data_IF_228570210992
#
_entry.id   IF_228570210992
#
_cell.length_a   1.000
_cell.length_b   1.000
_cell.length_c   1.000
_cell.angle_alpha   90.00
_cell.angle_beta   90.00
_cell.angle_gamma   90.00
#
_symmetry.space_group_name_H-M   'P 1'
#
loop_
_entity.id
_entity.type
_entity.pdbx_description
1 polymer ?
#
# COMPACT_ATOMS: atom_id res chain seq x y z
N UNK A 1 2.10 -9.69 27.23
CA UNK A 1 3.01 -9.40 26.30
C UNK A 1 3.93 -11.14 26.08
N UNK A 2 4.18 -11.59 25.25
CA UNK A 2 5.37 -12.34 25.17
C UNK A 2 6.89 -11.40 25.08
N UNK A 3 7.86 -11.47 25.59
CA UNK A 3 9.05 -11.24 25.66
C UNK A 3 9.70 -11.47 24.65
N UNK A 4 10.76 -10.81 24.09
CA UNK A 4 11.20 -11.25 22.94
C UNK A 4 12.30 -12.47 23.13
N UNK A 5 13.05 -12.95 24.30
CA UNK A 5 13.24 -14.55 24.30
C UNK A 5 12.58 -15.28 24.14
N UNK A 6 10.63 -15.38 24.61
CA UNK A 6 10.16 -16.27 25.08
C UNK A 6 9.46 -16.33 23.24
N UNK A 7 9.40 -15.09 22.82
CA UNK A 7 9.44 -15.06 20.89
C UNK A 7 10.73 -15.55 20.26
N UNK A 8 11.37 -15.55 20.52
CA UNK A 8 12.75 -16.45 19.96
C UNK A 8 12.47 -17.80 20.33
N UNK A 9 12.61 -18.24 21.41
CA UNK A 9 12.37 -19.84 21.78
C UNK A 9 10.87 -20.41 21.10
N UNK A 10 10.23 -19.26 20.65
CA UNK A 10 9.17 -20.11 20.03
C UNK A 10 9.19 -20.39 18.76
N UNK A 11 10.08 -19.33 17.85
CA UNK A 11 10.64 -19.64 16.43
C UNK A 11 11.67 -20.56 16.51
N UNK A 12 12.32 -20.93 17.45
CA UNK A 12 13.39 -22.13 17.49
C UNK A 12 12.91 -23.36 17.81
N UNK A 13 12.10 -23.34 18.23
CA UNK A 13 10.87 -24.64 18.41
C UNK A 13 10.04 -24.38 17.22
N UNK A 14 9.84 -23.72 16.62
CA UNK A 14 8.81 -23.81 15.09
C UNK A 14 9.75 -24.85 13.65
N UNK A 15 10.82 -24.84 14.17
CA UNK A 15 12.03 -24.98 12.53
C UNK A 15 12.53 -26.92 13.09
N UNK A 16 11.54 -27.25 13.06
CA UNK A 16 11.65 -29.02 13.17
C UNK A 16 12.26 -29.45 11.31
N UNK A 17 12.35 -30.61 11.54
CA UNK A 17 12.55 -31.28 10.38
C UNK A 17 11.24 -31.36 9.57
N UNK A 18 10.06 -31.25 10.46
CA UNK A 18 8.78 -31.07 9.85
C UNK A 18 8.92 -29.80 9.01
N UNK A 19 9.36 -28.82 9.08
CA UNK A 19 9.29 -27.16 8.31
C UNK A 19 10.47 -27.01 7.35
N UNK A 20 11.10 -27.57 7.28
CA UNK A 20 12.11 -28.64 5.89
C UNK A 20 11.42 -28.66 5.25
N UNK A 21 10.28 -30.16 5.44
CA UNK A 21 10.03 -31.17 4.66
C UNK A 21 9.04 -30.40 4.40
N UNK A 22 7.76 -29.31 4.96
CA UNK A 22 6.75 -29.05 4.64
C UNK A 22 6.51 -27.78 3.14
N UNK A 23 8.11 -27.43 2.85
CA UNK A 23 8.01 -27.00 1.68
C UNK A 23 8.61 -27.32 0.29
N UNK A 24 8.43 -29.07 0.73
CA UNK A 24 9.05 -29.33 -0.80
C UNK A 24 10.02 -29.09 -1.28
N UNK A 25 10.77 -28.75 -0.71
CA UNK A 25 12.03 -28.57 -0.85
C UNK A 25 12.28 -27.26 -2.20
N UNK A 26 11.37 -26.50 -2.55
CA UNK A 26 11.32 -25.32 -2.82
C UNK A 26 12.12 -23.66 -2.84
N UNK A 27 12.11 -23.74 -1.77
CA UNK A 27 12.31 -23.03 -1.06
C UNK A 27 14.33 -23.03 -0.46
N UNK A 28 14.56 -23.96 -0.22
CA UNK A 28 15.95 -24.56 -0.30
C UNK A 28 16.30 -24.38 -1.91
N UNK A 29 15.74 -24.44 -2.38
CA UNK A 29 16.55 -24.50 -4.18
C UNK A 29 16.71 -23.20 -4.65
N UNK A 30 15.32 -22.40 -4.28
CA UNK A 30 15.39 -20.97 -4.29
C UNK A 30 17.09 -20.61 -3.31
N UNK A 31 17.28 -20.81 -2.40
CA UNK A 31 17.85 -19.81 -1.51
C UNK A 31 19.91 -21.07 -2.31
N UNK A 32 19.62 -21.72 -2.67
CA UNK A 32 21.14 -22.17 -3.10
C UNK A 32 20.88 -21.82 -4.70
N UNK A 33 19.97 -21.65 -5.36
CA UNK A 33 20.09 -21.04 -6.98
C UNK A 33 20.66 -19.72 -6.47
N UNK A 34 20.34 -18.52 -5.40
CA UNK A 34 21.08 -17.12 -5.12
C UNK A 34 22.62 -17.66 -4.79
N UNK A 35 22.86 -18.02 -3.93
CA UNK A 35 24.58 -18.82 -3.80
C UNK A 35 25.42 -19.35 -4.87
N UNK A 36 24.55 -19.85 -5.64
CA UNK A 36 25.34 -20.71 -7.16
C UNK A 36 25.57 -19.40 -7.96
N UNK A 37 24.47 -18.32 -7.79
CA UNK A 37 24.09 -17.38 -8.98
C UNK A 37 25.66 -16.19 -8.61
N UNK A 38 25.64 -16.18 -7.34
CA UNK A 38 26.45 -15.27 -6.81
C UNK A 38 25.51 -13.69 -6.10
N UNK A 39 24.41 -14.20 -5.96
CA UNK A 39 23.53 -13.05 -5.26
C UNK A 39 23.73 -13.14 -3.69
N UNK A 40 23.28 -11.72 -3.40
CA UNK A 40 22.99 -11.63 -2.04
C UNK A 40 22.15 -12.10 -1.33
N UNK A 41 22.28 -12.88 -0.07
CA UNK A 41 21.07 -13.31 0.69
C UNK A 41 21.58 -12.94 1.81
N UNK A 42 19.94 -11.94 1.95
CA UNK A 42 19.48 -11.31 2.90
C UNK A 42 18.81 -11.87 4.33
N UNK A 43 20.19 -11.73 5.25
CA UNK A 43 20.25 -12.30 6.69
C UNK A 43 19.50 -11.21 7.95
N UNK A 44 18.40 -10.30 6.92
CA UNK A 44 17.53 -9.62 8.34
C UNK A 44 18.38 -8.27 9.03
N UNK A 45 17.52 -7.47 9.21
CA UNK A 45 17.16 -5.68 9.82
C UNK A 45 18.27 -6.31 11.19
N UNK A 46 19.71 -5.83 11.35
CA UNK A 46 20.41 -5.01 11.88
C UNK A 46 20.59 -3.66 11.48
N UNK A 47 21.09 -3.33 12.25
CA UNK A 47 21.45 -1.22 11.69
C UNK A 47 21.64 -0.86 10.29
N UNK A 48 22.65 -2.30 10.24
CA UNK A 48 23.77 -2.42 8.66
C UNK A 48 22.99 -3.31 7.33
N UNK A 49 21.78 -3.43 7.74
CA UNK A 49 21.33 -4.24 6.37
C UNK A 49 22.07 -5.72 6.14
N UNK A 50 22.49 -6.91 7.16
CA UNK A 50 23.22 -7.36 6.52
C UNK A 50 23.30 -8.50 5.53
N UNK A 51 23.73 -8.73 4.29
CA UNK A 51 23.68 -9.53 3.40
C UNK A 51 24.75 -10.36 3.74
N UNK A 52 24.62 -12.07 2.93
CA UNK A 52 26.30 -12.32 2.74
C UNK A 52 25.75 -12.84 0.97
N UNK A 53 27.36 -13.10 0.25
CA UNK A 53 27.28 -13.03 -0.66
C UNK A 53 28.11 -14.39 -0.72
N UNK A 54 28.15 -15.63 -1.40
CA UNK A 54 29.24 -16.87 -1.64
C UNK A 54 30.09 -16.05 -2.32
N UNK A 55 31.83 -16.08 -1.68
CA UNK A 55 32.58 -16.02 -2.67
C UNK A 55 33.06 -17.19 -3.08
N UNK A 56 33.03 -18.51 -3.30
CA UNK A 56 33.71 -19.34 -3.62
C UNK A 56 32.52 -20.36 -4.17
N UNK A 57 32.31 -19.95 -5.77
CA UNK A 57 30.75 -20.18 -6.58
C UNK A 57 31.10 -21.28 -6.94
N UNK A 58 32.48 -22.18 -6.72
CA UNK A 58 32.73 -23.34 -7.80
C UNK A 58 32.76 -24.58 -6.33
N UNK A 59 33.23 -23.79 -5.14
CA UNK A 59 32.58 -25.06 -3.87
C UNK A 59 31.63 -24.93 -3.29
N UNK A 60 31.10 -24.26 -4.15
CA UNK A 60 29.66 -24.10 -3.90
C UNK A 60 28.63 -25.06 -4.60
N UNK A 61 28.98 -25.24 -5.86
CA UNK A 61 28.58 -25.87 -6.86
C UNK A 61 28.43 -27.60 -6.72
N UNK A 62 29.94 -27.89 -6.21
CA UNK A 62 30.19 -28.85 -5.41
C UNK A 62 29.48 -29.53 -4.24
N UNK A 63 29.73 -28.64 -2.97
CA UNK A 63 28.98 -28.81 -1.98
C UNK A 63 27.44 -28.70 -2.34
N UNK A 64 26.14 -27.86 -3.01
CA UNK A 64 25.16 -28.01 -3.32
C UNK A 64 24.62 -29.39 -4.73
N UNK A 65 25.60 -30.08 -5.24
CA UNK A 65 25.61 -30.62 -6.40
C UNK A 65 23.90 -31.75 -6.01
N UNK A 66 24.08 -32.24 -5.15
CA UNK A 66 22.62 -32.92 -4.96
C UNK A 66 22.04 -32.88 -3.37
N UNK A 67 21.42 -30.96 -3.70
CA UNK A 67 20.15 -30.49 -3.07
C UNK A 67 19.34 -31.07 -2.43
N UNK A 68 18.93 -32.15 -4.17
CA UNK A 68 17.48 -33.02 -3.65
C UNK A 68 18.02 -33.78 -2.05
N UNK A 69 19.18 -34.42 -2.17
CA UNK A 69 19.58 -35.26 -1.12
C UNK A 69 19.91 -34.61 0.77
N UNK A 70 19.63 -33.17 0.41
CA UNK A 70 19.69 -32.92 1.69
C UNK A 70 18.15 -32.95 2.64
N UNK A 71 18.15 -33.75 3.36
CA UNK A 71 16.97 -34.01 3.81
C UNK A 71 16.70 -32.97 5.50
N UNK A 72 17.93 -32.37 5.66
CA UNK A 72 17.93 -31.78 6.87
C UNK A 72 18.60 -30.53 6.69
N UNK A 73 18.08 -29.45 7.81
CA UNK A 73 19.00 -28.43 7.97
C UNK A 73 19.97 -28.74 8.44
N UNK A 74 20.79 -29.67 8.95
CA UNK A 74 22.41 -30.19 9.37
C UNK A 74 22.90 -30.25 7.98
N UNK A 75 22.41 -30.95 7.26
CA UNK A 75 22.95 -31.15 5.74
C UNK A 75 23.51 -29.79 5.48
N UNK A 76 22.33 -29.04 4.86
CA UNK A 76 22.44 -27.75 4.81
C UNK A 76 23.58 -26.45 5.33
N UNK A 77 23.81 -27.02 6.92
CA UNK A 77 24.85 -25.89 7.82
C UNK A 77 25.80 -26.72 7.63
N UNK A 78 26.34 -27.75 7.31
CA UNK A 78 27.35 -28.32 7.16
C UNK A 78 27.88 -28.21 5.72
N UNK A 79 27.39 -27.84 4.47
CA UNK A 79 27.77 -27.22 3.53
C UNK A 79 28.28 -25.71 3.27
N UNK A 80 27.18 -25.05 4.07
CA UNK A 80 27.25 -23.61 4.29
C UNK A 80 28.78 -23.69 5.28
N UNK A 81 29.00 -23.89 6.33
CA UNK A 81 30.06 -23.95 7.21
C UNK A 81 31.32 -23.77 6.30
N UNK A 82 31.36 -25.00 5.52
CA UNK A 82 32.74 -24.89 4.65
C UNK A 82 32.65 -23.69 3.37
N UNK A 83 31.81 -22.80 3.41
CA UNK A 83 32.08 -21.82 2.97
C UNK A 83 31.80 -20.44 3.39
N UNK A 84 32.26 -20.62 4.52
CA UNK A 84 32.17 -19.59 5.64
C UNK A 84 30.83 -19.09 5.60
N UNK A 85 29.65 -19.35 5.26
CA UNK A 85 28.49 -19.27 5.21
C UNK A 85 27.38 -19.08 6.41
N UNK A 86 26.51 -18.02 6.66
CA UNK A 86 25.76 -18.42 7.99
C UNK A 86 24.36 -19.56 7.87
N UNK A 87 24.48 -19.85 9.25
CA UNK A 87 23.44 -21.24 9.38
C UNK A 87 21.82 -21.00 8.69
N UNK A 88 21.25 -22.48 8.12
CA UNK A 88 19.76 -22.01 7.88
C UNK A 88 18.75 -21.14 8.52
N UNK A 89 19.32 -21.55 9.88
CA UNK A 89 18.19 -20.75 11.21
C UNK A 89 18.43 -19.19 10.73
N UNK A 90 19.57 -19.07 10.64
CA UNK A 90 20.14 -16.96 10.35
C UNK A 90 19.56 -16.24 8.91
N UNK A 91 19.63 -17.68 8.12
CA UNK A 91 19.24 -17.31 6.52
C UNK A 91 18.04 -16.96 6.60
N UNK A 92 16.62 -17.83 7.42
CA UNK A 92 15.83 -18.23 7.13
C UNK A 92 14.98 -17.37 8.38
N UNK A 93 15.31 -16.93 9.27
CA UNK A 93 15.08 -15.75 10.16
C UNK A 93 15.42 -14.33 9.59
N UNK A 94 16.49 -14.29 8.80
CA UNK A 94 16.44 -12.83 8.00
C UNK A 94 15.33 -13.07 6.80
N UNK A 95 15.58 -13.93 5.98
CA UNK A 95 14.46 -14.61 5.30
C UNK A 95 13.20 -14.10 5.36
N UNK A 96 12.79 -14.87 6.19
CA UNK A 96 11.42 -14.58 7.13
C UNK A 96 10.95 -13.46 7.62
N UNK A 97 11.90 -12.65 8.36
CA UNK A 97 11.45 -11.03 8.34
C UNK A 97 11.81 -10.12 7.68
N UNK A 98 11.93 -10.49 6.41
CA UNK A 98 11.44 -9.68 5.34
C UNK A 98 10.21 -10.35 4.36
N UNK A 99 9.79 -11.57 4.64
CA UNK A 99 8.66 -12.28 4.03
C UNK A 99 7.80 -12.33 5.42
N UNK A 100 7.79 -12.14 6.35
CA UNK A 100 6.65 -11.99 7.46
C UNK A 100 6.59 -10.70 7.58
N UNK A 101 7.27 -9.78 7.06
CA UNK A 101 7.02 -8.10 6.84
C UNK A 101 6.18 -7.85 5.79
N UNK A 102 6.58 -8.55 4.72
CA UNK A 102 6.34 -8.83 3.31
C UNK A 102 4.62 -9.09 3.76
N UNK A 103 4.89 -10.39 4.50
CA UNK A 103 2.90 -11.04 5.12
C UNK A 103 2.66 -10.85 5.74
N UNK A 104 3.13 -9.35 6.64
CA UNK A 104 2.32 -8.27 8.20
C UNK A 104 2.23 -7.34 7.11
N UNK A 105 2.69 -6.69 6.49
CA UNK A 105 2.67 -5.27 6.10
C UNK A 105 1.69 -5.36 4.82
N UNK A 106 2.32 -6.01 3.65
CA UNK A 106 1.35 -6.32 2.41
C UNK A 106 0.01 -6.96 2.09
N UNK A 107 0.43 -7.91 3.17
CA UNK A 107 -0.47 -9.27 3.42
C UNK A 107 -1.69 -9.48 4.00
N UNK A 108 -2.17 -8.31 4.92
CA UNK A 108 -3.55 -8.33 5.48
C UNK A 108 -4.64 -8.49 3.85
N UNK A 109 -4.12 -7.68 3.32
CA UNK A 109 -5.09 -7.54 2.06
C UNK A 109 -5.56 -8.80 1.42
N UNK A 110 -4.22 -9.17 0.82
CA UNK A 110 -3.91 -10.67 0.51
C UNK A 110 -4.57 -11.92 0.75
N UNK A 111 -4.67 -11.70 2.16
CA UNK A 111 -4.99 -12.86 2.89
C UNK A 111 -6.32 -13.28 3.37
N UNK A 112 -6.96 -11.26 3.24
CA UNK A 112 -8.34 -11.33 2.57
C UNK A 112 -9.01 -11.68 1.22
N UNK A 113 -7.84 -11.44 0.78
CA UNK A 113 -8.66 -11.63 -1.06
C UNK A 113 -8.79 -12.94 -1.23
N UNK A 114 -7.74 -13.85 -0.68
CA UNK A 114 -7.84 -15.49 -0.48
C UNK A 114 -9.13 -15.75 0.65
N UNK A 115 -8.93 -15.55 1.37
CA UNK A 115 -10.42 -15.95 2.39
C UNK A 115 -11.50 -15.69 2.07
N UNK A 116 -11.45 -14.82 1.13
CA UNK A 116 -12.68 -14.21 0.49
C UNK A 116 -13.43 -15.10 -0.46
N UNK A 117 -12.12 -15.36 -1.30
CA UNK A 117 -12.41 -16.10 -2.45
C UNK A 117 -12.46 -17.26 -2.24
N UNK A 118 -11.87 -18.20 -1.30
CA UNK A 118 -12.46 -19.33 -0.92
C UNK A 118 -13.63 -19.50 -0.27
N UNK A 119 -14.03 -18.55 0.45
CA UNK A 119 -15.16 -18.65 0.71
C UNK A 119 -16.51 -17.98 0.44
N UNK A 120 -16.24 -17.70 -1.05
CA UNK A 120 -16.95 -16.80 -2.09
C UNK A 120 -18.61 -17.02 -1.71
N UNK A 121 -19.25 -18.49 -1.72
CA UNK A 121 -20.36 -18.93 -1.88
C UNK A 121 -21.06 -18.47 -0.40
N UNK A 122 -20.40 -18.45 0.92
CA UNK A 122 -21.22 -17.58 1.49
C UNK A 122 -21.36 -15.82 1.56
N UNK A 123 -20.69 -15.45 0.53
CA UNK A 123 -21.02 -14.21 0.96
C UNK A 123 -21.49 -14.02 -0.98
N UNK A 124 -21.92 -15.05 -1.49
CA UNK A 124 -23.15 -14.79 -2.65
C UNK A 124 -24.49 -14.57 -2.74
N UNK A 125 -25.18 -14.95 -1.09
CA UNK A 125 -26.64 -14.47 -0.91
C UNK A 125 -26.34 -12.82 -0.50
N UNK A 126 -25.77 -12.42 0.14
CA UNK A 126 -25.35 -11.00 0.30
C UNK A 126 -25.01 -9.87 -0.98
N UNK A 127 -24.24 -10.37 -2.01
CA UNK A 127 -23.91 -10.38 -3.39
C UNK A 127 -25.25 -9.76 -3.98
N UNK A 128 -25.64 -10.70 -3.94
CA UNK A 128 -27.26 -10.98 -4.87
C UNK A 128 -28.25 -10.13 -4.23
N UNK A 129 -28.88 -9.77 -2.53
CA UNK A 129 -29.29 -8.17 -2.10
C UNK A 129 -28.36 -6.78 -2.99
N UNK A 130 -27.40 -6.69 -2.66
CA UNK A 130 -26.97 -5.44 -2.87
C UNK A 130 -27.02 -5.26 -4.90
N UNK A 131 -26.47 -6.62 -5.42
CA UNK A 131 -26.59 -6.17 -7.35
C UNK A 131 -28.02 -6.49 -7.69
N UNK A 132 -29.06 -6.95 -7.00
CA UNK A 132 -30.19 -7.37 -7.35
C UNK A 132 -30.24 -8.32 -8.55
N UNK A 133 -28.99 -9.57 -8.74
CA UNK A 133 -28.90 -10.29 -9.38
C UNK A 133 -28.71 -11.48 -8.88
N UNK A 134 -29.34 -12.85 -9.54
CA UNK A 134 -28.44 -14.28 -9.52
C UNK A 134 -27.33 -14.20 -9.88
N UNK A 135 -26.62 -14.83 -8.95
CA UNK A 135 -25.35 -14.83 -8.94
C UNK A 135 -24.53 -16.36 -9.09
N UNK A 136 -25.11 -17.47 -8.88
CA UNK A 136 -24.82 -18.93 -8.72
C UNK A 136 -24.24 -19.57 -9.96
N UNK A 137 -24.35 -18.66 -11.51
CA UNK A 137 -23.32 -18.96 -12.29
C UNK A 137 -22.13 -18.49 -12.80
N UNK A 138 -22.42 -17.45 -11.52
CA UNK A 138 -20.89 -16.48 -12.37
C UNK A 138 -19.49 -17.08 -11.84
N UNK A 139 -18.37 -17.15 -12.24
CA UNK A 139 -16.91 -17.16 -11.90
C UNK A 139 -16.36 -16.52 -11.32
N UNK A 140 -16.07 -17.11 -10.13
CA UNK A 140 -14.74 -15.63 -9.32
C UNK A 140 -13.68 -16.19 -9.55
N UNK A 141 -12.95 -15.08 -9.82
CA UNK A 141 -11.61 -15.14 -10.34
C UNK A 141 -11.06 -13.39 -9.54
N UNK A 142 -9.42 -13.57 -8.68
CA UNK A 142 -8.90 -13.31 -8.40
C UNK A 142 -8.39 -12.31 -9.38
N UNK A 143 -8.22 -11.07 -9.26
CA UNK A 143 -7.28 -10.35 -10.73
C UNK A 143 -6.92 -9.15 -9.29
N UNK A 144 -5.47 -8.69 -10.19
CA UNK A 144 -4.68 -8.05 -9.26
C UNK A 144 -2.85 -8.42 -9.39
N UNK A 145 -2.44 -7.58 -8.72
CA UNK A 145 -0.58 -7.72 -9.11
C UNK A 145 -0.35 -6.24 -9.38
N UNK A 146 1.25 -6.64 -9.12
CA UNK A 146 1.73 -4.91 -9.84
C UNK A 146 1.42 -3.93 -11.05
N UNK A 147 0.51 -5.15 -11.69
CA UNK A 147 0.24 -4.13 -13.00
C UNK A 147 -0.95 -3.32 -13.14
N UNK A 148 -1.63 -3.27 -11.91
CA UNK A 148 -2.94 -2.56 -11.91
C UNK A 148 -2.79 -1.04 -11.21
N UNK A 149 -1.38 -0.29 -11.72
CA UNK A 149 -0.83 0.89 -10.81
C UNK A 149 -1.77 2.13 -11.76
N UNK A 150 -2.72 2.67 -11.05
CA UNK A 150 -3.48 3.85 -11.89
C UNK A 150 -2.21 4.81 -11.35
N UNK A 151 -2.01 5.47 -13.08
CA UNK A 151 -1.29 6.54 -12.71
C UNK A 151 -2.02 7.92 -12.79
N UNK A 152 -1.26 8.86 -11.92
CA UNK A 152 -1.31 10.38 -11.91
C UNK A 152 -1.13 10.55 -13.07
N UNK A 153 -2.33 11.68 -13.32
CA UNK A 153 -2.40 12.81 -14.98
C UNK A 153 -3.60 13.76 -14.66
N UNK A 154 -3.00 14.46 -15.77
CA UNK A 154 -3.13 16.00 -16.07
C UNK A 154 -3.81 15.88 -17.43
N UNK A 155 -5.25 16.39 -17.06
CA UNK A 155 -6.42 16.61 -18.10
C UNK A 155 -6.77 18.00 -18.54
N UNK A 156 -5.64 18.54 -19.06
CA UNK A 156 -5.95 20.18 -19.11
C UNK A 156 -5.42 20.81 -18.02
N UNK A 157 -6.33 21.05 -17.20
CA UNK A 157 -6.31 21.87 -15.81
C UNK A 157 -6.32 21.02 -14.64
N UNK A 158 -7.22 19.75 -15.19
CA UNK A 158 -7.58 18.73 -13.92
C UNK A 158 -6.59 17.80 -13.37
N UNK A 159 -5.98 17.86 -12.32
CA UNK A 159 -5.49 16.81 -12.07
C UNK A 159 -6.33 15.35 -11.04
N UNK A 160 -6.30 14.17 -11.75
CA UNK A 160 -6.91 12.95 -12.10
C UNK A 160 -5.87 12.24 -11.62
N UNK A 161 -6.55 10.67 -11.28
CA UNK A 161 -5.86 9.03 -11.03
C UNK A 161 -6.51 8.72 -12.13
N UNK A 162 -6.10 8.22 -13.31
CA UNK A 162 -6.13 7.86 -14.21
C UNK A 162 -6.55 6.20 -14.16
N UNK A 163 -7.20 5.37 -15.32
CA UNK A 163 -7.38 3.89 -15.08
C UNK A 163 -6.04 2.98 -15.03
N UNK A 164 -6.14 1.89 -14.81
CA UNK A 164 -5.15 0.87 -14.96
C UNK A 164 -5.11 0.90 -16.46
N UNK A 165 -4.08 0.00 -16.59
CA UNK A 165 -3.92 -0.16 -18.31
C UNK A 165 -4.70 -0.94 -18.52
N UNK A 166 -5.79 -1.15 -19.99
CA UNK A 166 -6.80 -2.12 -20.14
C UNK A 166 -7.91 -1.93 -19.21
N UNK A 167 -7.77 -0.80 -18.20
CA UNK A 167 -9.51 -1.11 -17.66
C UNK A 167 -10.23 0.24 -18.48
N UNK A 168 -11.58 0.08 -17.90
CA UNK A 168 -12.36 0.73 -18.57
C UNK A 168 -13.33 1.78 -17.78
N UNK A 169 -13.31 1.50 -16.72
CA UNK A 169 -14.18 1.71 -14.85
C UNK A 169 -12.75 2.13 -13.97
N UNK A 170 -13.29 2.73 -13.00
CA UNK A 170 -12.32 2.71 -11.97
C UNK A 170 -12.58 1.12 -10.79
N UNK A 171 -14.12 0.85 -10.95
CA UNK A 171 -14.17 -0.73 -10.65
C UNK A 171 -13.54 -2.01 -11.32
N UNK A 172 -13.28 -1.50 -12.47
CA UNK A 172 -12.30 -2.41 -13.01
C UNK A 172 -11.03 -2.14 -12.90
N UNK A 173 -10.38 -1.14 -12.64
CA UNK A 173 -9.03 -1.00 -12.19
C UNK A 173 -8.85 -0.81 -10.95
N UNK A 174 -9.77 -1.09 -9.95
CA UNK A 174 -9.76 -1.53 -8.06
C UNK A 174 -10.14 -2.71 -8.00
N UNK A 175 -10.23 -3.59 -8.67
CA UNK A 175 -11.25 -4.98 -8.26
C UNK A 175 -10.27 -5.96 -7.94
N UNK A 176 -10.27 -6.73 -6.35
CA UNK A 176 -9.64 -7.55 -6.33
C UNK A 176 -9.94 -8.93 -6.76
N UNK A 177 -11.11 -9.06 -6.92
CA UNK A 177 -11.75 -10.46 -7.04
C UNK A 177 -12.99 -9.62 -8.56
N UNK A 178 -13.03 -10.33 -9.44
CA UNK A 178 -14.11 -10.57 -10.44
C UNK A 178 -14.82 -11.53 -10.16
N UNK A 179 -16.61 -11.50 -9.96
CA UNK A 179 -17.51 -12.50 -10.75
C UNK A 179 -17.81 -11.92 -12.19
N UNK A 180 -17.82 -13.14 -12.92
CA UNK A 180 -18.13 -13.07 -14.40
C UNK A 180 -19.15 -14.36 -14.56
N UNK A 181 -20.17 -13.50 -15.68
CA UNK A 181 -21.00 -14.56 -16.77
C UNK A 181 -20.55 -14.21 -17.99
N UNK A 182 -20.53 -14.85 -18.51
CA UNK A 182 -20.46 -14.15 -20.11
C UNK A 182 -19.76 -12.52 -20.24
N UNK A 183 -20.50 -11.52 -20.69
CA UNK A 183 -19.78 -10.37 -20.55
C UNK A 183 -20.82 -9.17 -19.38
N UNK A 184 -21.09 -10.32 -18.52
CA UNK A 184 -21.49 -9.30 -17.10
C UNK A 184 -20.54 -9.78 -16.14
N UNK A 185 -20.13 -8.55 -15.67
CA UNK A 185 -18.64 -8.41 -14.75
C UNK A 185 -19.29 -7.61 -13.50
N UNK A 186 -19.09 -8.51 -12.23
CA UNK A 186 -19.20 -8.02 -11.18
C UNK A 186 -17.96 -7.36 -10.60
N UNK A 187 -17.56 -6.08 -10.36
CA UNK A 187 -16.32 -5.98 -9.41
C UNK A 187 -16.25 -5.59 -7.93
N UNK A 188 -14.91 -6.06 -7.23
CA UNK A 188 -15.45 -6.22 -5.81
C UNK A 188 -13.90 -6.11 -5.13
N UNK A 189 -13.92 -4.79 -4.70
CA UNK A 189 -12.71 -4.41 -4.18
C UNK A 189 -12.75 -4.37 -2.46
N UNK A 190 -11.59 -5.19 -2.62
CA UNK A 190 -11.63 -5.76 -0.88
C UNK A 190 -10.50 -4.98 0.35
N UNK A 191 -11.44 -4.77 1.12
CA UNK A 191 -10.23 -3.61 2.09
C UNK A 191 -10.24 -4.52 3.49
N UNK A 192 -9.12 -4.47 4.16
CA UNK A 192 -8.86 -4.79 5.26
C UNK A 192 -8.44 -3.97 6.83
N UNK A 193 -8.87 -3.61 7.71
CA UNK A 193 -8.21 -3.05 8.46
C UNK A 193 -9.29 -1.77 9.10
N UNK A 194 -9.08 -0.84 10.02
CA UNK A 194 -9.62 0.44 10.03
C UNK A 194 -8.56 1.23 9.60
N UNK A 195 -7.61 1.92 8.84
CA UNK A 195 -7.39 2.59 7.74
C UNK A 195 -6.95 2.33 6.69
N UNK A 196 -8.32 2.29 5.90
CA UNK A 196 -8.05 2.08 4.37
C UNK A 196 -7.68 2.69 3.41
N UNK A 197 -6.85 2.82 2.17
CA UNK A 197 -6.13 3.97 1.57
C UNK A 197 -6.83 3.67 -0.12
N UNK A 198 -7.11 4.95 -0.31
CA UNK A 198 -8.09 4.87 -1.78
C UNK A 198 -6.98 5.19 -2.82
N UNK A 199 -5.67 5.94 -1.74
CA UNK A 199 -4.62 5.99 -3.11
C UNK A 199 -3.10 6.05 -1.48
N UNK A 200 -2.52 5.15 -2.76
CA UNK A 200 -1.19 5.13 -2.15
C UNK A 200 0.16 5.52 -3.49
N UNK A 201 0.30 6.67 -3.83
CA UNK A 201 1.05 6.74 -5.31
C UNK A 201 2.16 7.57 -4.84
N UNK A 202 3.39 7.63 -5.92
CA UNK A 202 4.45 8.09 -5.88
C UNK A 202 4.33 9.73 -6.83
N UNK A 203 4.97 11.03 -6.32
CA UNK A 203 4.47 12.62 -6.84
C UNK A 203 5.94 12.76 -7.33
N UNK A 204 6.91 12.03 -7.04
CA UNK A 204 8.17 12.63 -7.36
C UNK A 204 8.15 13.27 -8.79
N UNK A 205 7.49 13.17 -9.83
CA UNK A 205 7.64 13.80 -10.76
C UNK A 205 7.01 14.49 -10.92
N UNK A 206 5.50 15.22 -9.85
CA UNK A 206 5.34 15.90 -9.91
C UNK A 206 6.17 17.42 -8.75
N UNK A 207 7.19 17.01 -8.13
CA UNK A 207 7.31 18.20 -7.01
C UNK A 207 8.95 17.38 -7.41
N UNK A 208 9.60 18.69 -7.39
CA UNK A 208 11.25 18.37 -7.63
C UNK A 208 12.01 18.81 -6.76
N UNK A 209 12.91 18.24 -6.88
CA UNK A 209 13.66 18.91 -5.28
C UNK A 209 14.49 20.26 -5.78
N UNK A 210 14.28 20.24 -7.25
CA UNK A 210 15.46 21.65 -7.94
C UNK A 210 14.10 23.25 -7.04
N UNK A 211 12.51 22.92 -6.94
CA UNK A 211 11.58 23.71 -6.70
C UNK A 211 11.88 24.12 -5.27
N UNK A 212 12.32 23.09 -4.46
CA UNK A 212 12.22 23.14 -2.56
C UNK A 212 13.49 23.91 -2.45
N UNK A 213 14.76 23.70 -3.25
CA UNK A 213 16.01 24.11 -3.19
C UNK A 213 16.23 25.46 -3.28
N UNK A 214 15.45 26.02 -4.32
CA UNK A 214 15.21 27.01 -5.06
C UNK A 214 14.29 28.13 -3.42
N UNK A 215 13.61 27.17 -3.39
CA UNK A 215 12.68 28.31 -1.94
C UNK A 215 13.46 28.42 -0.51
N UNK A 216 14.46 27.19 -0.57
CA UNK A 216 15.49 27.75 0.77
C UNK A 216 16.14 28.77 0.26
N UNK A 217 16.96 28.80 -0.88
CA UNK A 217 18.33 29.77 -1.43
C UNK A 217 17.77 31.02 -1.16
N UNK A 218 16.36 31.41 -1.47
CA UNK A 218 15.82 32.75 -1.94
C UNK A 218 14.18 33.16 -1.55
N UNK A 219 13.69 32.17 -0.50
CA UNK A 219 12.19 32.32 -0.73
C UNK A 219 11.41 32.17 -1.35
N UNK A 220 11.60 31.65 -2.72
CA UNK A 220 10.81 31.93 -3.78
C UNK A 220 10.19 30.72 -4.47
N UNK A 221 8.86 29.85 -4.69
CA UNK A 221 8.82 29.06 -4.45
C UNK A 221 8.07 28.98 -5.70
N UNK A 222 8.51 28.04 -6.85
CA UNK A 222 8.28 28.28 -8.28
C UNK A 222 7.72 26.32 -8.41
N UNK A 223 7.23 25.57 -8.12
CA UNK A 223 6.84 24.09 -8.53
C UNK A 223 7.20 23.76 -9.81
N UNK A 224 6.46 24.50 -10.67
CA UNK A 224 5.91 24.60 -12.01
C UNK A 224 4.68 24.14 -12.43
N UNK A 225 3.92 23.88 -13.48
CA UNK A 225 2.79 23.88 -13.43
C UNK A 225 1.63 22.99 -12.94
N UNK A 226 2.49 21.72 -13.30
CA UNK A 226 1.79 20.42 -12.71
C UNK A 226 1.37 20.21 -11.20
N UNK A 227 2.63 20.87 -10.68
CA UNK A 227 2.32 21.22 -8.84
C UNK A 227 1.78 22.18 -8.56
N UNK A 228 1.89 23.06 -9.36
CA UNK A 228 0.70 24.28 -8.98
C UNK A 228 -1.10 23.56 -9.04
N UNK A 229 -1.23 23.43 -10.11
CA UNK A 229 -2.06 22.26 -10.77
C UNK A 229 -2.61 21.55 -9.14
N UNK A 230 -1.96 21.02 -8.88
CA UNK A 230 -2.27 19.70 -8.01
C UNK A 230 -2.69 20.54 -6.27
N UNK A 231 -1.43 21.44 -6.13
CA UNK A 231 -1.98 22.24 -5.07
C UNK A 231 -3.29 23.07 -4.66
N UNK A 232 -3.56 23.75 -5.92
CA UNK A 232 -4.86 24.17 -6.36
C UNK A 232 -6.06 23.23 -6.08
N UNK A 233 -5.79 22.39 -6.87
CA UNK A 233 -6.97 21.30 -6.50
C UNK A 233 -7.22 20.28 -4.88
N UNK A 234 -5.92 20.95 -3.91
CA UNK A 234 -6.41 20.59 -2.50
C UNK A 234 -6.39 21.97 -2.08
N UNK A 235 -6.55 23.30 -2.90
CA UNK A 235 -6.88 24.32 -1.67
C UNK A 235 -5.74 24.56 -0.74
N UNK A 236 -4.21 24.33 -1.36
CA UNK A 236 -3.07 24.29 -0.62
C UNK A 236 -2.47 25.77 -1.33
N UNK A 237 -2.07 26.57 -0.17
CA UNK A 237 -1.02 27.51 -0.06
C UNK A 237 0.33 26.96 -0.84
N UNK A 238 1.06 27.31 -1.89
CA UNK A 238 2.02 26.77 -2.29
C UNK A 238 3.26 27.83 -1.75
N UNK A 239 3.97 28.35 -0.81
CA UNK A 239 4.36 29.21 0.04
C UNK A 239 4.79 27.85 1.07
N UNK A 240 3.31 28.19 1.73
CA UNK A 240 3.14 27.13 3.31
C UNK A 240 3.69 25.96 3.22
N UNK A 241 2.90 25.41 1.54
CA UNK A 241 3.48 23.98 1.74
C UNK A 241 4.96 23.68 1.75
N UNK A 242 6.08 24.56 0.72
CA UNK A 242 7.09 24.74 0.93
C UNK A 242 7.52 24.56 1.98
N UNK A 243 7.76 25.58 2.75
CA UNK A 243 7.82 26.48 4.04
C UNK A 243 7.92 24.91 5.19
N UNK A 244 6.36 24.39 4.80
CA UNK A 244 6.36 23.18 5.63
C UNK A 244 7.84 22.02 5.44
N UNK A 245 7.74 21.89 4.45
CA UNK A 245 8.94 20.56 3.86
C UNK A 245 10.83 21.00 4.03
N UNK A 246 10.75 22.25 3.72
CA UNK A 246 11.98 22.96 4.08
C UNK A 246 12.62 23.67 5.42
N UNK A 247 11.65 24.10 6.07
CA UNK A 247 11.88 24.71 6.77
C UNK A 247 11.83 24.02 8.60
N UNK A 248 11.34 22.77 8.04
CA UNK A 248 11.02 22.01 9.03
C UNK A 248 12.03 21.52 10.13
N UNK A 249 12.30 21.41 11.30
CA UNK A 249 13.67 21.90 12.20
C UNK A 249 13.05 20.70 13.38
N UNK A 250 11.59 19.95 13.53
CA UNK A 250 11.16 19.25 14.40
C UNK A 250 11.11 19.65 15.46
N UNK A 251 11.11 20.97 16.05
CA UNK A 251 11.21 21.78 17.40
C UNK A 251 9.34 22.53 16.77
N UNK A 252 9.80 23.79 15.96
CA UNK A 252 9.00 24.64 16.22
C UNK A 252 7.48 23.91 15.51
N UNK A 253 6.89 24.70 15.85
CA UNK A 253 5.49 24.38 15.17
C UNK A 253 5.42 25.53 13.88
N UNK A 254 4.98 25.30 12.59
CA UNK A 254 4.36 26.27 11.29
C UNK A 254 3.43 27.64 12.04
N UNK A 255 3.66 28.45 11.63
CA UNK A 255 2.49 29.38 12.08
C UNK A 255 1.52 29.36 11.12
N UNK A 256 0.33 29.32 11.89
CA UNK A 256 -0.96 29.21 11.34
C UNK A 256 -0.78 28.17 10.53
N UNK A 257 -0.43 26.61 11.52
CA UNK A 257 -0.59 25.41 10.78
C UNK A 257 -1.65 24.77 10.42
N UNK A 258 -2.77 25.02 11.14
CA UNK A 258 -4.15 24.60 10.81
C UNK A 258 -4.98 26.06 9.75
N UNK A 259 -5.64 25.47 8.95
CA UNK A 259 -6.52 26.31 8.04
C UNK A 259 -7.56 25.21 7.55
N UNK A 260 -8.54 26.40 8.26
CA UNK A 260 -10.09 25.72 7.52
C UNK A 260 -10.60 26.27 5.94
N UNK A 261 -10.42 25.27 5.14
CA UNK A 261 -10.51 25.53 3.46
C UNK A 261 -12.00 24.93 3.04
N UNK A 262 -12.98 24.40 4.13
CA UNK A 262 -14.25 24.52 3.72
C UNK A 262 -15.12 25.03 2.29
N UNK A 263 -15.19 26.13 2.40
CA UNK A 263 -15.75 27.13 1.55
C UNK A 263 -14.95 26.82 0.26
N UNK A 264 -13.70 26.99 0.27
CA UNK A 264 -13.04 26.99 -1.05
C UNK A 264 -13.20 25.51 -1.64
N UNK A 265 -13.31 24.37 -0.55
CA UNK A 265 -13.09 23.15 -1.47
C UNK A 265 -14.78 22.64 -1.81
N UNK A 266 -15.77 23.12 -1.34
CA UNK A 266 -16.92 23.14 -1.65
C UNK A 266 -17.09 23.17 -3.08
N UNK A 267 -16.58 24.74 -3.44
CA UNK A 267 -16.37 25.34 -4.86
C UNK A 267 -15.40 25.24 -6.35
N UNK A 268 -14.85 23.85 -5.20
CA UNK A 268 -13.63 23.72 -6.26
C UNK A 268 -13.97 22.64 -7.32
N UNK A 269 -14.38 22.53 -8.51
CA UNK A 269 -14.55 21.89 -9.08
C UNK A 269 -13.55 20.58 -9.77
N UNK A 270 -12.05 20.67 -9.60
CA UNK A 270 -11.00 20.06 -10.18
C UNK A 270 -10.65 19.08 -9.07
N UNK A 271 -10.75 19.31 -7.44
CA UNK A 271 -10.55 18.66 -6.70
C UNK A 271 -12.19 17.58 -6.74
N UNK A 272 -13.43 18.13 -6.80
CA UNK A 272 -14.62 17.28 -7.27
C UNK A 272 -14.33 16.26 -8.46
N UNK A 273 -13.19 16.61 -9.55
CA UNK A 273 -13.47 15.81 -10.74
C UNK A 273 -12.24 14.65 -9.85
N UNK A 274 -10.73 15.22 -9.39
CA UNK A 274 -10.41 14.43 -8.84
C UNK A 274 -10.75 13.31 -7.90
N UNK A 275 -11.98 13.50 -7.06
CA UNK A 275 -12.15 12.48 -6.44
C UNK A 275 -12.89 11.71 -6.64
N UNK A 276 -14.06 12.16 -8.20
CA UNK A 276 -14.35 11.04 -8.78
C UNK A 276 -13.68 10.09 -9.59
N UNK A 277 -12.04 10.36 -9.72
CA UNK A 277 -11.43 9.58 -10.42
C UNK A 277 -10.43 8.61 -9.16
N UNK A 278 -11.13 9.17 -8.01
CA UNK A 278 -10.18 8.62 -7.01
C UNK A 278 -11.09 7.24 -6.61
N UNK A 279 -12.16 7.32 -6.08
CA UNK A 279 -13.50 6.39 -5.74
C UNK A 279 -13.98 5.76 -6.85
N UNK A 280 -14.20 6.69 -7.98
CA UNK A 280 -15.35 6.06 -8.88
C UNK A 280 -16.46 5.53 -9.01
N UNK A 281 -16.58 4.37 -9.71
CA UNK A 281 -17.62 3.45 -9.81
C UNK A 281 -17.64 2.00 -10.62
N UNK A 282 -18.82 1.40 -9.97
CA UNK A 282 -18.93 0.23 -10.69
C UNK A 282 -17.91 -0.92 -10.59
N UNK A 283 -18.13 -1.07 -9.12
CA UNK A 283 -17.98 -1.67 -8.27
C UNK A 283 -18.15 -2.21 -6.78
N UNK A 284 -18.44 -3.14 -5.90
CA UNK A 284 -18.85 -3.11 -4.35
C UNK A 284 -17.35 -2.86 -3.65
N UNK A 285 -17.39 -2.00 -2.79
CA UNK A 285 -15.89 -2.01 -1.45
C UNK A 285 -16.38 -3.45 -0.40
N UNK A 286 -15.97 -4.38 -0.62
CA UNK A 286 -16.08 -5.17 0.96
C UNK A 286 -14.99 -4.88 1.64
N UNK A 287 -15.23 -4.66 2.98
CA UNK A 287 -14.97 -4.25 3.81
C UNK A 287 -14.46 -4.87 5.14
N UNK A 288 -13.60 -5.54 5.65
CA UNK A 288 -12.97 -6.54 6.68
C UNK A 288 -12.87 -5.86 8.06
N UNK A 289 -13.57 -5.39 8.74
CA UNK A 289 -13.56 -4.57 10.22
C UNK A 289 -13.39 -5.92 11.24
N UNK A 290 -12.15 -5.80 11.64
CA UNK A 290 -12.09 -7.38 12.91
C UNK A 290 -12.45 -8.67 12.51
N UNK A 291 -13.24 -8.99 12.79
CA UNK A 291 -14.35 -10.48 12.10
C UNK A 291 -15.58 -10.13 11.20
N UNK A 292 -16.03 -8.51 10.97
CA UNK A 292 -16.96 -8.40 10.61
C UNK A 292 -16.94 -7.83 9.31
N UNK A 293 -17.55 -8.35 8.30
CA UNK A 293 -17.42 -7.93 6.34
C UNK A 293 -19.03 -7.10 6.45
N UNK A 294 -18.45 -6.04 5.82
CA UNK A 294 -19.30 -4.62 5.69
C UNK A 294 -18.80 -4.70 4.28
N UNK A 295 -20.16 -3.95 3.51
CA UNK A 295 -20.24 -4.12 1.92
C UNK A 295 -20.59 -2.55 1.73
N UNK A 296 -20.00 -1.58 0.89
CA UNK A 296 -20.86 -0.31 0.38
C UNK A 296 -20.76 -0.43 -1.20
N UNK A 297 -22.02 -0.21 -1.36
CA UNK A 297 -22.16 -0.36 -2.72
C UNK A 297 -21.72 1.17 -3.75
N UNK A 298 -21.18 0.80 -4.41
CA UNK A 298 -20.54 2.22 -5.70
C UNK A 298 -20.60 1.57 -6.85
N UNK A 299 -21.78 0.81 -7.26
CA UNK A 299 -22.29 0.27 -8.43
C UNK A 299 -22.70 1.31 -9.62
N UNK A 300 -23.21 2.53 -8.93
CA UNK A 300 -23.70 3.91 -10.22
C UNK A 300 -22.87 4.78 -9.64
N UNK A 301 -22.54 5.71 -10.66
CA UNK A 301 -22.14 7.46 -9.81
C UNK A 301 -22.85 8.07 -8.83
N UNK A 302 -24.59 7.67 -8.77
CA UNK A 302 -25.32 7.89 -7.71
C UNK A 302 -24.73 7.54 -6.25
N UNK A 303 -24.31 6.54 -6.09
CA UNK A 303 -23.71 5.37 -5.26
C UNK A 303 -22.63 5.97 -4.43
N UNK A 304 -21.53 6.80 -5.75
CA UNK A 304 -20.59 7.41 -5.07
C UNK A 304 -20.95 8.70 -4.84
N UNK A 305 -21.86 9.77 -5.33
CA UNK A 305 -22.28 10.45 -5.10
C UNK A 305 -22.64 10.78 -3.82
N UNK A 306 -23.47 9.70 -3.08
CA UNK A 306 -23.55 9.45 -2.23
C UNK A 306 -22.82 9.41 -0.71
N UNK A 307 -21.93 8.22 -1.29
CA UNK A 307 -20.48 8.57 -0.33
C UNK A 307 -20.19 9.42 0.15
N UNK A 308 -20.28 10.58 -0.92
CA UNK A 308 -19.19 11.79 -1.00
C UNK A 308 -19.93 13.41 -1.03
N UNK A 309 -21.40 12.94 -0.40
CA UNK A 309 -22.25 13.55 -0.87
C UNK A 309 -21.72 14.56 0.70
N UNK A 310 -22.53 15.90 0.47
CA UNK A 310 -22.29 17.03 1.62
C UNK A 310 -21.14 17.40 2.39
N UNK A 311 -19.84 17.41 2.16
CA UNK A 311 -18.57 18.34 2.71
C UNK A 311 -19.31 19.16 3.52
N UNK A 312 -18.63 18.47 5.17
CA UNK A 312 -18.96 19.31 5.99
C UNK A 312 -17.95 20.33 6.61
N UNK A 313 -16.56 19.39 6.35
CA UNK A 313 -15.64 20.51 6.77
C UNK A 313 -14.00 20.14 5.86
N UNK A 314 -13.70 20.93 5.80
CA UNK A 314 -11.79 20.45 5.52
C UNK A 314 -11.03 21.50 5.95
N UNK A 315 -10.10 20.86 6.11
CA UNK A 315 -8.83 21.23 7.48
C UNK A 315 -7.72 20.91 6.79
N UNK A 316 -6.90 22.11 6.25
CA UNK A 316 -5.41 21.67 6.10
C UNK A 316 -4.38 22.05 7.29
N UNK A 317 -3.75 20.84 7.36
CA UNK A 317 -2.51 20.79 8.75
C UNK A 317 -0.84 21.14 8.28
N UNK A 318 -0.50 22.26 7.89
CA UNK A 318 0.60 22.01 7.48
C UNK A 318 1.53 21.86 8.61
N UNK A 319 2.55 20.42 8.32
CA UNK A 319 3.22 19.81 9.40
C UNK A 319 2.49 18.51 9.78
N UNK A 320 1.64 17.90 9.41
CA UNK A 320 0.43 17.61 10.19
C UNK A 320 -0.38 18.39 11.84
N UNK A 321 -1.11 17.79 12.68
CA UNK A 321 -1.66 17.93 13.55
C UNK A 321 -1.20 18.96 14.27
N UNK A 322 0.11 18.62 14.77
CA UNK A 322 1.37 19.17 15.32
C UNK A 322 2.08 20.47 15.05
N UNK A 323 1.70 20.61 13.52
CA UNK A 323 2.67 21.69 12.90
C UNK A 323 3.93 21.25 12.71
N UNK A 324 4.24 20.32 13.47
CA UNK A 324 5.82 19.84 13.67
C UNK A 324 6.34 18.50 12.55
N UNK A 325 6.23 18.66 11.67
CA UNK A 325 6.28 17.69 10.34
C UNK A 325 6.16 17.72 9.35
N UNK A 326 7.31 16.90 8.39
CA UNK A 326 7.68 16.81 6.99
C UNK A 326 6.03 16.22 5.98
N UNK A 327 5.11 16.92 6.27
CA UNK A 327 4.27 16.45 5.56
C UNK A 327 2.87 17.79 5.74
N UNK A 328 1.91 17.79 4.77
CA UNK A 328 0.93 18.06 4.41
C UNK A 328 -0.35 17.51 4.42
N UNK A 329 -1.43 17.65 5.91
CA UNK A 329 -2.47 16.94 5.73
C UNK A 329 -3.61 17.45 5.43
N UNK A 330 -4.45 16.87 4.92
CA UNK A 330 -5.82 17.46 4.44
C UNK A 330 -6.83 16.79 5.25
N UNK A 331 -8.05 16.77 6.34
CA UNK A 331 -9.14 15.97 6.34
C UNK A 331 -10.13 16.87 6.04
N UNK A 332 -10.74 15.97 5.16
CA UNK A 332 -12.21 15.79 5.00
C UNK A 332 -13.58 15.10 5.12
N UNK A 333 -13.98 16.38 6.20
CA UNK A 333 -15.56 14.95 6.77
C UNK A 333 -16.69 14.82 5.90
N UNK A 334 -17.04 14.37 5.05
CA UNK A 334 -18.57 13.95 4.19
C UNK A 334 -19.29 13.71 5.21
N UNK A 335 -20.65 13.43 4.80
CA UNK A 335 -21.85 12.81 6.05
C UNK A 335 -21.40 11.61 5.77
N UNK A 336 -21.09 10.65 4.79
CA UNK A 336 -20.76 8.95 5.24
C UNK A 336 -19.29 8.86 4.70
N UNK A 337 -18.39 9.90 5.21
CA UNK A 337 -16.85 9.39 4.94
C UNK A 337 -16.14 10.50 5.56
N UNK A 338 -15.57 10.12 6.05
CA UNK A 338 -14.13 10.64 6.20
C UNK A 338 -13.00 10.58 5.81
N UNK A 339 -12.06 11.48 4.92
CA UNK A 339 -11.03 10.91 3.86
C UNK A 339 -9.77 12.48 4.50
N UNK A 340 -8.77 11.19 4.91
CA UNK A 340 -7.54 11.94 5.40
C UNK A 340 -6.52 11.67 4.32
N UNK A 341 -6.19 12.74 3.21
CA UNK A 341 -5.12 12.81 2.56
C UNK A 341 -3.76 13.00 2.90
N UNK A 342 -2.43 12.77 2.65
CA UNK A 342 -1.15 13.03 2.97
C UNK A 342 -0.37 13.15 2.00
N UNK A 343 0.09 14.54 1.65
CA UNK A 343 1.29 14.62 1.00
C UNK A 343 2.45 14.82 2.35
N UNK A 344 3.59 13.11 1.88
CA UNK A 344 4.77 12.92 2.95
C UNK A 344 6.08 12.57 2.06
N UNK A 345 7.05 12.99 2.90
CA UNK A 345 8.49 12.53 2.68
C UNK A 345 7.83 10.48 2.85
N UNK A 346 8.58 9.81 1.91
CA UNK A 346 8.71 8.22 2.18
C UNK A 346 9.56 7.87 2.55
N UNK A 347 10.84 8.47 2.35
CA UNK A 347 12.09 8.24 2.62
C UNK A 347 12.96 9.04 4.06
N UNK A 348 13.10 8.87 5.32
CA UNK A 348 14.46 9.35 5.65
C UNK A 348 15.59 10.41 5.25
N UNK A 349 15.90 11.56 5.23
CA UNK A 349 16.83 12.43 4.54
C UNK A 349 16.39 12.80 3.64
N UNK A 350 14.68 12.92 2.79
CA UNK A 350 14.16 13.54 1.47
C UNK A 350 13.71 14.94 2.46
N UNK A 351 13.83 15.79 1.43
CA UNK A 351 12.91 17.12 2.01
C UNK A 351 11.80 17.98 1.51
N UNK A 352 11.73 16.95 0.15
CA UNK A 352 10.42 17.43 -0.64
C UNK A 352 9.34 16.14 -0.51
N UNK A 353 7.91 16.51 -0.55
CA UNK A 353 7.16 15.24 -0.98
C UNK A 353 7.25 13.96 -2.06
N UNK A 354 7.57 12.75 -1.43
CA UNK A 354 7.64 12.22 -2.22
C UNK A 354 6.11 10.73 -2.66
N UNK A 355 5.21 11.04 -1.90
CA UNK A 355 3.87 10.31 -1.86
C UNK A 355 2.73 11.35 -1.40
N UNK A 356 1.62 11.23 -2.26
CA UNK A 356 0.38 11.28 -1.84
C UNK A 356 -0.35 10.10 -1.74
N UNK A 357 -1.09 10.11 -0.02
CA UNK A 357 -1.90 9.26 -0.06
C UNK A 357 -2.95 9.43 0.94
N UNK A 358 -4.45 8.86 0.72
CA UNK A 358 -5.36 8.57 1.12
C UNK A 358 -6.34 7.33 2.02
N UNK A 359 -6.15 8.27 2.98
CA UNK A 359 -6.59 7.36 4.05
C UNK A 359 -8.62 7.60 4.08
N UNK A 360 -8.90 6.70 4.30
CA UNK A 360 -10.32 7.09 4.95
C UNK A 360 -11.16 6.17 6.18
N UNK A 361 -12.52 7.20 6.58
CA UNK A 361 -13.00 6.22 7.45
C UNK A 361 -14.68 6.29 6.74
N UNK A 362 -15.00 5.07 6.95
CA UNK A 362 -16.99 5.18 6.23
C UNK A 362 -17.55 5.19 7.75
N UNK A 363 -18.65 6.31 7.69
CA UNK A 363 -20.02 6.14 8.84
C UNK A 363 -20.18 4.86 8.99
N UNK A 364 -20.45 4.16 10.13
CA UNK A 364 -20.99 2.76 10.28
C UNK A 364 -22.36 2.76 9.31
N UNK A 365 -23.34 3.49 9.76
CA UNK A 365 -24.27 3.68 9.31
C UNK A 365 -24.53 3.50 7.71
N UNK A 366 -23.43 3.33 6.90
CA UNK A 366 -23.94 3.43 5.42
C UNK A 366 -22.82 2.48 4.80
N UNK A 367 -22.60 1.35 5.81
CA UNK A 367 -22.79 0.03 5.50
C UNK A 367 -23.72 -0.67 5.14
N UNK A 368 -23.71 -1.88 4.21
CA UNK A 368 -25.17 -2.40 3.79
C UNK A 368 -24.61 -4.13 4.26
#
# INVERSE_FOLDING_TARGET
MINLKQYVEIIESMFTKADWDKHDGKYQKGIVAKILSGEPIYLGKDSNGNTWTCKDINKAKELFKDIDSMDSPDDFNKAMSELDGPSWTKIFKGQVSGYMKGLDSGNAGNRFEQEYLDNIHSYIPKLEEITSKKLDDYNATRVGGDNLKRPLQFEGNSFILGLSQGCKTVGDSVADIKLKKGNDTINLSLKAGNLVSFINTGILKIFTAASFDKFRDDGTYDPGKNAELTLDAFGIDKNKFAYTFVNYDGKTAVDDYKVDNTDIMKKNNDFKKFMDSVIGYDYIMVHKLGKDIHYVDLLTKKDRDNLISNLKKSTIYYGGKLGKGKRVDIEMEFENITIKFNFRTKFAGKVYPSYLQADYKINPSFYK
#
